data_IF_288784353390
#
_entry.id   IF_288784353390
#
_cell.length_a   1.000
_cell.length_b   1.000
_cell.length_c   1.000
_cell.angle_alpha   90.00
_cell.angle_beta   90.00
_cell.angle_gamma   90.00
#
_symmetry.space_group_name_H-M   'P 1'
#
loop_
_entity.id
_entity.type
_entity.pdbx_description
1 polymer ?
#
# COMPACT_ATOMS: atom_id res chain seq x y z
N UNK A 1 17.61 -11.42 -5.85
CA UNK A 1 17.49 -10.02 -6.89
C UNK A 1 15.98 -9.81 -7.07
N UNK A 2 15.45 -8.53 -7.00
CA UNK A 2 14.19 -8.57 -7.47
C UNK A 2 13.86 -8.13 -8.56
N UNK A 3 12.57 -8.69 -8.81
CA UNK A 3 11.86 -8.71 -10.26
C UNK A 3 12.16 -7.81 -10.97
N UNK A 4 12.10 -7.35 -12.44
CA UNK A 4 11.62 -5.92 -12.89
C UNK A 4 10.23 -5.83 -12.48
N UNK A 5 9.49 -6.70 -12.67
CA UNK A 5 8.03 -6.79 -12.06
C UNK A 5 7.33 -6.38 -10.93
N UNK A 6 8.65 -6.07 -9.80
CA UNK A 6 7.82 -5.86 -8.63
C UNK A 6 8.61 -4.30 -8.78
N UNK A 7 9.14 -3.88 -9.02
CA UNK A 7 9.71 -2.16 -9.22
C UNK A 7 7.99 -1.30 -9.52
N UNK A 8 7.25 -1.80 -10.12
CA UNK A 8 6.27 -0.79 -10.24
C UNK A 8 5.04 -1.84 -9.98
N UNK A 9 4.44 -1.17 -9.03
CA UNK A 9 2.83 -1.47 -8.77
C UNK A 9 2.43 -0.86 -9.13
N UNK A 10 0.95 -1.36 -9.60
CA UNK A 10 -0.17 -0.88 -10.28
C UNK A 10 -1.12 -0.45 -9.50
N UNK A 11 -1.26 0.77 -9.25
CA UNK A 11 -2.16 1.07 -7.89
C UNK A 11 -3.17 2.43 -8.50
N UNK A 12 -3.71 3.04 -7.20
CA UNK A 12 -4.72 4.14 -7.08
C UNK A 12 -3.43 5.33 -6.65
N UNK A 13 -3.55 6.71 -7.14
CA UNK A 13 -2.19 7.65 -6.68
C UNK A 13 -3.44 8.27 -5.24
N UNK A 14 -2.46 9.69 -4.86
CA UNK A 14 -1.45 10.19 -4.87
C UNK A 14 0.17 9.37 -4.97
N UNK A 15 -0.16 8.20 -3.78
CA UNK A 15 0.77 7.73 -2.84
C UNK A 15 0.39 6.36 -2.67
N UNK A 16 1.86 5.84 -2.77
CA UNK A 16 1.81 4.42 -2.30
C UNK A 16 1.50 3.98 -1.19
N UNK A 17 2.48 5.16 -0.16
CA UNK A 17 2.80 4.47 1.27
C UNK A 17 0.99 5.34 1.79
N UNK A 18 0.29 6.50 1.37
CA UNK A 18 -0.80 6.88 2.23
C UNK A 18 -2.11 6.51 1.48
N UNK A 19 -2.73 5.53 0.22
CA UNK A 19 -3.16 5.64 -0.21
C UNK A 19 -3.55 4.07 -0.49
N UNK A 20 -2.10 3.09 -1.63
CA UNK A 20 -2.08 2.26 -1.36
C UNK A 20 -1.88 1.34 -0.31
N UNK A 21 -1.19 1.54 0.11
CA UNK A 21 -0.88 0.48 1.60
C UNK A 21 -1.97 0.38 2.81
N UNK A 22 -2.68 1.69 3.43
CA UNK A 22 -4.22 1.88 3.83
C UNK A 22 -5.28 1.00 3.12
N UNK A 23 -5.31 1.05 1.93
CA UNK A 23 -6.23 0.21 1.07
C UNK A 23 -5.81 -1.21 1.23
N UNK A 24 -4.82 -1.36 0.78
CA UNK A 24 -4.25 -2.73 1.13
C UNK A 24 -4.53 -3.70 2.78
N UNK A 25 -4.34 -2.47 3.74
CA UNK A 25 -4.44 -3.18 4.44
C UNK A 25 -6.09 -3.45 5.26
N UNK A 26 -6.99 -2.19 4.96
CA UNK A 26 -8.05 -2.21 5.16
C UNK A 26 -9.01 -3.49 4.47
N UNK A 27 -8.54 -3.82 3.33
CA UNK A 27 -8.92 -5.04 2.39
C UNK A 27 -8.48 -6.34 3.43
N UNK A 28 -7.41 -6.14 3.55
CA UNK A 28 -6.21 -7.56 4.30
C UNK A 28 -7.56 -7.67 5.74
N UNK A 29 -7.94 -6.73 6.55
CA UNK A 29 -8.45 -6.55 7.62
C UNK A 29 -9.91 -7.01 7.49
N UNK A 30 -10.51 -6.47 6.13
CA UNK A 30 -11.70 -7.44 5.86
C UNK A 30 -11.51 -8.66 5.77
N UNK A 31 -10.99 -9.41 4.81
CA UNK A 31 -10.47 -10.64 4.04
C UNK A 31 -10.71 -11.03 5.65
N UNK A 32 -9.75 -11.11 6.34
CA UNK A 32 -9.60 -11.69 7.80
C UNK A 32 -11.06 -12.33 8.11
N UNK A 33 -12.00 -11.13 8.65
CA UNK A 33 -13.13 -11.06 9.60
C UNK A 33 -13.90 -12.50 8.44
N UNK A 34 -13.80 -12.43 6.95
CA UNK A 34 -14.41 -13.20 6.12
C UNK A 34 -14.14 -14.64 6.54
N UNK A 35 -12.34 -14.58 6.49
CA UNK A 35 -11.96 -16.12 7.05
C UNK A 35 -12.21 -16.66 8.19
N UNK A 36 -12.33 -15.83 9.09
CA UNK A 36 -12.69 -16.27 10.35
C UNK A 36 -14.17 -16.34 10.75
N UNK A 37 -14.75 -16.14 9.52
CA UNK A 37 -16.04 -16.49 9.88
C UNK A 37 -16.91 -15.05 10.92
N UNK A 38 -16.32 -14.32 11.21
CA UNK A 38 -16.61 -12.91 11.98
C UNK A 38 -17.61 -12.19 11.66
N UNK A 39 -17.54 -11.98 10.21
CA UNK A 39 -18.21 -10.52 9.19
C UNK A 39 -19.12 -10.81 9.72
N UNK A 40 -20.18 -11.98 9.81
CA UNK A 40 -21.87 -11.93 10.34
C UNK A 40 -22.27 -11.04 11.62
N UNK A 41 -21.17 -11.42 12.65
CA UNK A 41 -21.62 -10.88 13.80
C UNK A 41 -20.68 -9.25 14.04
N UNK A 42 -20.11 -8.57 12.74
CA UNK A 42 -19.72 -7.28 13.10
C UNK A 42 -21.10 -6.21 12.87
N UNK A 43 -20.83 -5.48 13.79
CA UNK A 43 -22.01 -4.15 13.46
C UNK A 43 -21.12 -2.82 13.43
N UNK A 44 -19.77 -2.89 13.22
CA UNK A 44 -19.09 -1.45 13.41
C UNK A 44 -17.70 -2.12 13.41
N UNK A 45 -17.21 -0.71 12.51
CA UNK A 45 -15.40 -0.99 12.27
C UNK A 45 -15.15 0.57 12.90
N UNK A 46 -14.18 0.34 13.12
CA UNK A 46 -13.32 1.55 13.52
C UNK A 46 -11.95 1.74 13.02
N UNK A 47 -11.36 2.77 12.54
CA UNK A 47 -10.32 3.07 12.06
C UNK A 47 -9.36 4.28 12.45
N UNK A 48 -8.20 3.96 13.43
CA UNK A 48 -7.87 4.72 14.11
C UNK A 48 -6.08 5.09 13.51
N UNK A 49 -6.22 5.87 12.39
CA UNK A 49 -4.92 6.21 12.04
C UNK A 49 -4.05 7.25 12.87
N UNK A 50 -2.59 7.22 12.65
CA UNK A 50 -1.15 7.58 13.47
C UNK A 50 -0.33 7.92 12.50
N UNK A 51 0.26 9.19 13.77
CA UNK A 51 1.87 9.76 12.61
C UNK A 51 1.87 10.27 11.39
N UNK A 52 2.14 9.96 10.47
CA UNK A 52 2.24 10.42 8.94
C UNK A 52 0.58 10.24 8.71
N UNK A 53 0.13 9.15 9.15
CA UNK A 53 -0.88 8.99 7.91
C UNK A 53 -2.18 9.82 8.61
N UNK A 54 -2.07 10.63 10.10
CA UNK A 54 -3.04 11.11 10.73
C UNK A 54 -3.11 12.74 10.51
N UNK A 55 -1.16 12.88 9.85
CA UNK A 55 -1.22 14.30 9.54
C UNK A 55 -1.29 14.91 8.19
N UNK A 56 -1.13 13.93 7.18
CA UNK A 56 -0.91 14.22 6.28
C UNK A 56 -2.38 13.21 5.36
N UNK A 57 -3.12 12.44 5.91
CA UNK A 57 -3.72 11.27 5.27
C UNK A 57 -4.90 11.42 4.25
N UNK A 58 -5.46 12.93 4.86
CA UNK A 58 -6.73 13.52 4.27
C UNK A 58 -6.07 14.04 2.87
N UNK A 59 -5.18 14.58 2.67
CA UNK A 59 -4.43 15.08 1.38
C UNK A 59 -4.45 13.91 0.44
N UNK A 60 -3.73 13.15 0.69
CA UNK A 60 -3.39 11.98 -0.04
C UNK A 60 -4.99 10.63 -0.04
N UNK A 61 -6.06 10.98 0.31
CA UNK A 61 -7.30 10.21 -0.01
C UNK A 61 -7.24 9.15 1.09
N UNK A 62 -6.50 9.18 2.11
CA UNK A 62 -6.37 7.56 2.82
C UNK A 62 -7.64 7.59 3.75
N UNK A 63 -7.99 8.08 4.07
CA UNK A 63 -9.96 8.04 4.19
C UNK A 63 -11.00 6.98 2.88
N UNK A 64 -10.56 7.49 1.89
CA UNK A 64 -11.22 6.90 1.00
C UNK A 64 -10.72 5.74 0.91
N UNK A 65 -9.14 5.67 0.52
CA UNK A 65 -8.67 4.32 -0.08
C UNK A 65 -9.06 3.05 1.37
N UNK A 66 -8.96 3.75 2.43
CA UNK A 66 -9.48 2.70 3.28
C UNK A 66 -10.64 1.69 3.47
N UNK A 67 -11.98 3.08 2.85
CA UNK A 67 -13.23 2.85 3.02
C UNK A 67 -13.34 2.05 1.88
N UNK A 68 -12.64 2.36 0.66
CA UNK A 68 -12.66 1.30 -0.55
C UNK A 68 -12.09 -0.13 -0.18
N UNK A 69 -10.66 -0.33 0.81
CA UNK A 69 -10.65 -1.24 0.89
C UNK A 69 -11.27 -2.40 2.10
N UNK A 70 -11.78 -1.57 3.26
CA UNK A 70 -13.01 -2.38 3.61
C UNK A 70 -14.13 -2.66 2.84
N UNK A 71 -14.34 -2.54 1.82
CA UNK A 71 -15.33 -3.03 0.91
C UNK A 71 -15.08 -4.00 -0.02
N UNK A 72 -13.65 -4.14 0.10
CA UNK A 72 -12.96 -5.74 -0.96
C UNK A 72 -12.30 -5.38 -1.89
N UNK A 73 -12.48 -3.94 -2.34
CA UNK A 73 -11.60 -3.36 -3.27
C UNK A 73 -10.19 -3.60 -3.32
N UNK A 74 -9.60 -3.81 -4.36
CA UNK A 74 -8.08 -3.83 -4.47
C UNK A 74 -7.38 -2.92 -5.02
N UNK A 75 -6.06 -1.66 -5.45
CA UNK A 75 -5.73 -0.68 -5.55
C UNK A 75 -6.10 -0.81 -7.19
N UNK A 76 -5.06 -2.41 -7.42
CA UNK A 76 -5.01 -2.49 -9.34
C UNK A 76 -6.28 -2.18 -10.04
N UNK A 77 -7.39 -2.04 -9.68
CA UNK A 77 -8.52 -2.23 -10.11
C UNK A 77 -9.61 -1.52 -9.72
N UNK A 78 -9.53 -1.10 -8.42
CA UNK A 78 -10.83 0.08 -8.35
C UNK A 78 -10.80 1.08 -9.36
N UNK A 79 -12.30 1.14 -8.69
CA UNK A 79 -12.86 2.24 -10.25
C UNK A 79 -12.50 3.88 -9.20
N UNK A 80 -11.93 4.57 -10.53
CA UNK A 80 -10.93 5.83 -9.63
C UNK A 80 -12.46 6.98 -9.10
N UNK A 81 -13.35 7.09 -10.07
CA UNK A 81 -14.65 7.89 -9.78
C UNK A 81 -15.54 7.36 -8.42
N UNK A 82 -15.46 5.95 -8.28
CA UNK A 82 -16.16 4.93 -7.15
C UNK A 82 -14.96 5.85 -5.72
N UNK A 83 -13.63 5.64 -6.20
CA UNK A 83 -12.97 6.18 -4.60
C UNK A 83 -12.98 7.49 -4.17
N UNK A 84 -13.40 8.56 -5.50
CA UNK A 84 -13.27 9.75 -4.68
C UNK A 84 -14.96 9.97 -4.15
N UNK A 85 -15.63 9.22 -4.57
CA UNK A 85 -16.99 9.36 -4.13
C UNK A 85 -17.47 8.46 -2.54
N UNK A 86 -16.59 7.64 -2.62
CA UNK A 86 -16.77 6.51 -1.31
C UNK A 86 -17.13 6.92 0.12
N UNK A 87 -16.23 8.09 0.24
CA UNK A 87 -16.73 9.03 1.67
C UNK A 87 -17.62 9.22 2.01
N UNK A 88 -18.37 10.24 0.92
CA UNK A 88 -19.56 11.16 1.05
C UNK A 88 -20.43 10.10 0.99
N UNK A 89 -20.52 8.83 -0.13
CA UNK A 89 -21.23 8.00 -0.02
C UNK A 89 -21.73 7.12 1.78
N UNK A 90 -20.87 6.88 1.84
CA UNK A 90 -20.73 6.17 3.62
C UNK A 90 -21.13 7.26 4.43
N UNK A 91 -20.53 8.08 4.35
CA UNK A 91 -21.13 9.45 5.32
C UNK A 91 -22.46 9.35 5.05
N UNK A 92 -23.43 9.73 3.66
CA UNK A 92 -24.37 10.05 3.93
C UNK A 92 -25.28 8.91 4.19
N UNK A 93 -24.88 7.71 3.69
CA UNK A 93 -25.73 6.28 4.30
C UNK A 93 -25.51 5.82 5.25
N UNK A 94 -24.56 6.84 5.98
CA UNK A 94 -23.89 6.10 7.20
C UNK A 94 -24.16 4.21 7.63
N UNK A 95 -23.62 3.45 6.35
CA UNK A 95 -23.10 2.18 6.43
C UNK A 95 -21.84 2.47 5.01
N UNK A 96 -21.45 1.10 6.03
CA UNK A 96 -20.48 0.47 4.84
C UNK A 96 -20.53 -1.03 4.38
N UNK A 97 -20.16 -1.22 3.20
CA UNK A 97 -20.83 -2.82 2.68
C UNK A 97 -19.18 -3.46 2.86
N UNK A 98 -18.96 -4.16 4.24
CA UNK A 98 -17.77 -5.26 4.50
C UNK A 98 -17.53 -5.92 3.86
N UNK A 99 -16.40 -6.48 2.81
CA UNK A 99 -16.14 -7.12 1.24
C UNK A 99 -17.83 -6.95 0.50
N UNK A 100 -18.50 -5.93 0.41
CA UNK A 100 -19.39 -5.62 -0.96
C UNK A 100 -20.80 -6.14 -0.39
N UNK A 101 -20.64 -7.25 0.69
CA UNK A 101 -21.67 -7.85 1.23
C UNK A 101 -22.50 -7.35 2.32
N UNK A 102 -21.61 -7.36 3.31
CA UNK A 102 -22.22 -7.60 4.80
C UNK A 102 -22.26 -5.83 5.12
N UNK A 103 -23.69 -5.12 5.02
CA UNK A 103 -23.74 -3.72 5.72
C UNK A 103 -23.92 -3.48 6.96
N UNK A 104 -22.90 -2.97 7.35
CA UNK A 104 -23.06 -2.37 9.17
C UNK A 104 -22.88 -1.25 9.04
N UNK A 105 -23.29 0.08 10.02
CA UNK A 105 -23.42 0.91 10.43
C UNK A 105 -22.06 1.85 10.45
N UNK A 106 -21.56 3.02 10.01
CA UNK A 106 -20.84 3.78 9.74
C UNK A 106 -21.18 5.38 10.31
N UNK A 107 -19.91 5.77 10.96
CA UNK A 107 -20.08 6.93 11.89
C UNK A 107 -18.67 8.04 10.94
N UNK A 108 -18.86 8.59 10.18
CA UNK A 108 -17.29 9.48 9.41
C UNK A 108 -16.65 10.17 10.82
N UNK A 109 -17.38 10.93 11.40
CA UNK A 109 -16.38 11.31 12.45
C UNK A 109 -16.02 10.25 14.13
N UNK A 110 -17.02 9.26 14.28
CA UNK A 110 -16.72 8.37 15.23
C UNK A 110 -15.72 6.99 14.73
N UNK A 111 -15.30 6.62 13.37
CA UNK A 111 -15.39 5.40 12.71
C UNK A 111 -13.96 5.71 12.30
N UNK A 112 -13.92 7.01 11.76
CA UNK A 112 -13.03 7.10 10.87
C UNK A 112 -11.58 7.96 11.63
N UNK A 113 -10.50 7.77 12.37
CA UNK A 113 -9.96 8.48 13.56
C UNK A 113 -8.65 8.86 13.26
N UNK A 114 -8.96 10.18 13.11
CA UNK A 114 -7.28 10.60 12.64
C UNK A 114 -6.54 11.26 13.76
N UNK A 115 -5.79 10.32 14.79
CA UNK A 115 -5.01 11.05 15.83
C UNK A 115 -3.37 11.20 15.44
N UNK A 116 -3.94 12.95 15.79
CA UNK A 116 -2.55 13.55 14.73
C UNK A 116 -1.47 13.65 16.17
N UNK A 117 -1.79 13.66 17.39
CA UNK A 117 -0.97 13.46 18.72
C UNK A 117 -0.08 12.29 18.81
N UNK A 118 -0.40 11.18 18.79
CA UNK A 118 -0.05 9.98 18.91
C UNK A 118 0.58 8.86 17.38
N UNK A 119 2.21 8.35 17.46
CA UNK A 119 2.19 7.60 16.29
C UNK A 119 2.34 6.06 17.22
N UNK A 120 2.84 4.48 16.11
CA UNK A 120 2.81 3.80 16.70
C UNK A 120 4.31 3.68 16.47
N UNK A 121 5.30 3.04 18.08
CA UNK A 121 6.50 3.13 17.87
C UNK A 121 7.39 2.55 16.36
N UNK A 122 6.97 1.43 16.13
CA UNK A 122 7.60 0.55 15.08
C UNK A 122 7.87 1.39 13.93
N UNK A 123 6.68 2.15 13.45
CA UNK A 123 6.29 3.11 11.91
C UNK A 123 6.16 4.09 11.99
N UNK A 124 6.10 5.29 11.63
CA UNK A 124 5.23 6.23 11.69
C UNK A 124 3.47 6.34 10.61
N UNK A 125 3.68 5.40 9.40
CA UNK A 125 2.69 5.02 8.99
C UNK A 125 1.57 3.75 9.51
N UNK A 126 1.49 4.20 10.74
CA UNK A 126 0.51 2.79 11.26
C UNK A 126 -1.53 3.20 11.47
N UNK A 127 -1.64 1.95 11.57
CA UNK A 127 -3.16 2.23 11.64
C UNK A 127 -3.92 1.07 12.47
N UNK A 128 -4.59 1.33 13.18
CA UNK A 128 -5.73 0.21 14.20
C UNK A 128 -6.66 -0.19 13.17
N UNK A 129 -7.13 -0.95 13.21
CA UNK A 129 -8.62 -1.37 12.69
C UNK A 129 -8.98 -2.43 14.13
N UNK A 130 -10.36 -1.54 14.51
CA UNK A 130 -11.03 -2.63 15.45
C UNK A 130 -12.73 -3.12 14.89
N UNK A 131 -13.14 -4.29 15.19
CA UNK A 131 -14.22 -4.20 14.47
C UNK A 131 -15.01 -4.32 15.84
N UNK A 132 -16.40 -4.17 16.25
CA UNK A 132 -17.12 -4.31 17.04
C UNK A 132 -18.61 -5.18 16.82
N UNK A 133 -19.20 -5.93 17.74
CA UNK A 133 -20.35 -6.40 17.50
C UNK A 133 -21.95 -5.12 18.10
N UNK A 134 -23.00 -6.23 17.65
CA UNK A 134 -24.02 -4.83 17.87
C UNK A 134 -23.56 -4.05 19.22
N UNK A 135 -23.30 -5.13 20.25
CA UNK A 135 -23.19 -4.67 21.77
C UNK A 135 -22.18 -3.74 21.90
N UNK A 136 -21.50 -3.26 21.54
CA UNK A 136 -20.23 -2.75 21.06
C UNK A 136 -18.75 -3.13 22.06
N UNK A 137 -19.17 -5.20 22.19
CA UNK A 137 -17.25 -5.29 22.30
C UNK A 137 -16.72 -5.98 21.14
N UNK A 138 -15.62 -5.75 21.40
CA UNK A 138 -14.27 -5.56 19.99
C UNK A 138 -14.43 -7.39 20.11
N UNK A 139 -14.60 -7.62 18.47
CA UNK A 139 -14.63 -9.10 17.71
C UNK A 139 -13.02 -9.62 17.75
N UNK A 140 -12.22 -8.25 16.74
CA UNK A 140 -11.41 -8.36 16.09
C UNK A 140 -10.45 -6.93 16.13
N UNK A 141 -9.30 -7.02 16.38
CA UNK A 141 -8.30 -5.84 16.70
C UNK A 141 -7.28 -6.18 15.92
N UNK A 142 -6.95 -4.96 14.91
CA UNK A 142 -5.19 -5.72 14.09
C UNK A 142 -4.69 -4.14 14.04
N UNK A 143 -3.19 -4.14 14.08
CA UNK A 143 -2.36 -2.86 13.97
C UNK A 143 -1.77 -3.14 12.48
N UNK A 144 -1.37 -2.38 11.69
CA UNK A 144 -1.08 -2.97 10.24
C UNK A 144 -0.16 -1.21 9.95
N UNK A 145 0.97 -1.31 9.33
CA UNK A 145 2.44 -0.74 8.85
C UNK A 145 2.12 -0.44 7.35
N UNK A 146 1.81 0.99 6.92
CA UNK A 146 1.74 0.91 5.37
C UNK A 146 3.33 1.33 4.86
N UNK A 147 4.55 0.44 5.11
CA UNK A 147 6.18 0.26 4.56
C UNK A 147 6.19 1.10 3.22
N UNK A 148 5.76 1.43 2.50
CA UNK A 148 5.86 2.18 1.00
C UNK A 148 5.95 1.38 0.37
N UNK A 149 5.58 1.44 -1.09
CA UNK A 149 6.09 0.82 -2.16
C UNK A 149 4.27 0.16 -2.19
N UNK A 150 3.28 0.35 -1.67
CA UNK A 150 2.10 -0.15 -0.93
C UNK A 150 2.16 -1.80 -0.17
N UNK A 151 3.42 -1.71 -0.09
CA UNK A 151 4.11 -2.53 0.92
C UNK A 151 3.22 -2.77 2.50
N UNK A 152 2.43 -3.72 3.26
CA UNK A 152 1.91 -4.00 4.46
C UNK A 152 2.59 -4.47 5.11
N UNK A 153 2.77 -4.33 6.69
CA UNK A 153 3.26 -5.20 7.61
C UNK A 153 1.94 -5.15 8.85
N UNK A 154 1.92 -6.04 9.22
CA UNK A 154 0.96 -6.58 10.53
C UNK A 154 1.88 -6.02 11.22
N UNK A 155 1.70 -5.42 12.80
CA UNK A 155 1.84 -5.06 13.73
C UNK A 155 1.41 -5.76 14.65
N UNK A 156 2.51 -5.32 16.15
CA UNK A 156 1.48 -5.81 17.41
C UNK A 156 0.25 -5.11 18.02
N UNK A 157 -0.76 -5.61 18.39
CA UNK A 157 -2.25 -4.32 19.62
C UNK A 157 -1.18 -3.72 20.71
N UNK A 158 0.01 -4.38 21.30
CA UNK A 158 0.45 -3.74 22.48
C UNK A 158 1.51 -2.96 21.84
N UNK A 159 1.99 -2.67 20.79
CA UNK A 159 2.90 -1.68 19.80
C UNK A 159 3.03 -0.27 20.63
N UNK A 160 3.66 0.26 21.57
CA UNK A 160 3.40 1.39 22.07
C UNK A 160 3.15 2.58 21.47
N UNK A 161 2.18 3.28 21.95
CA UNK A 161 1.60 4.29 21.07
C UNK A 161 2.56 5.82 22.17
N UNK A 162 3.51 6.47 21.24
CA UNK A 162 4.62 7.27 21.80
C UNK A 162 3.57 8.96 21.26
N UNK A 163 4.38 10.14 21.44
CA UNK A 163 3.82 11.41 21.36
C UNK A 163 4.30 11.38 19.97
N UNK A 164 3.41 12.45 18.89
CA UNK A 164 4.47 13.02 17.68
C UNK A 164 5.50 14.19 17.81
N UNK A 165 5.24 14.57 19.38
CA UNK A 165 6.37 15.77 19.23
C UNK A 165 7.52 15.15 20.20
N UNK A 166 7.63 13.78 20.33
CA UNK A 166 8.61 13.20 21.01
C UNK A 166 9.91 13.09 20.08
N UNK A 167 10.61 13.62 20.24
CA UNK A 167 11.77 13.15 18.95
C UNK A 167 12.54 11.93 19.99
N UNK A 168 11.97 10.79 19.19
CA UNK A 168 13.29 9.38 19.08
C UNK A 168 14.26 9.57 19.07
N UNK A 169 14.63 9.45 19.97
CA UNK A 169 16.75 9.37 19.99
C UNK A 169 16.75 8.83 18.33
N UNK A 170 17.68 9.45 17.85
CA UNK A 170 17.61 8.91 16.06
C UNK A 170 19.07 7.58 16.58
N UNK A 171 18.39 7.12 16.72
CA UNK A 171 18.30 5.43 16.38
C UNK A 171 18.96 5.49 14.93
N UNK A 172 19.85 5.54 14.43
CA UNK A 172 20.64 5.19 13.05
C UNK A 172 20.10 4.09 12.98
N UNK A 173 19.09 3.54 13.28
CA UNK A 173 18.26 2.52 12.42
C UNK A 173 17.71 2.96 10.59
N UNK A 174 18.91 3.30 10.47
CA UNK A 174 18.42 2.88 8.93
C UNK A 174 17.93 1.72 8.84
N UNK A 175 17.22 1.72 8.35
CA UNK A 175 16.49 0.02 8.24
C UNK A 175 17.96 -0.69 7.78
N UNK A 176 18.73 -1.10 8.52
CA UNK A 176 19.43 -2.11 8.48
C UNK A 176 18.49 -3.36 8.28
N UNK A 177 17.78 -3.11 7.06
CA UNK A 177 19.12 -4.71 5.98
C UNK A 177 18.92 -5.76 7.28
N UNK A 178 17.52 -6.12 7.28
CA UNK A 178 16.83 -7.77 7.45
C UNK A 178 17.11 -8.80 6.26
N UNK A 179 17.97 -7.83 5.32
CA UNK A 179 18.00 -8.08 3.92
C UNK A 179 19.06 -9.01 3.60
N UNK A 180 20.21 -9.31 4.86
CA UNK A 180 20.96 -10.39 4.13
C UNK A 180 20.95 -11.65 4.29
N UNK A 181 19.72 -12.22 4.53
CA UNK A 181 19.42 -13.71 4.73
C UNK A 181 18.47 -14.18 3.13
N UNK A 182 17.40 -12.95 2.58
CA UNK A 182 16.68 -13.04 1.45
C UNK A 182 17.63 -13.20 0.20
N UNK A 183 19.26 -11.95 0.09
CA UNK A 183 20.19 -11.81 -0.73
C UNK A 183 20.55 -13.04 -1.38
N UNK A 184 20.51 -14.12 -0.49
CA UNK A 184 20.96 -15.73 -0.95
C UNK A 184 20.15 -16.21 -1.53
N UNK A 185 18.85 -16.13 -1.31
CA UNK A 185 18.08 -17.08 -1.93
C UNK A 185 17.62 -16.29 -3.48
N UNK A 186 18.08 -15.33 -3.80
CA UNK A 186 17.63 -14.56 -5.22
C UNK A 186 18.64 -14.70 -5.90
N UNK A 187 19.85 -15.42 -5.96
CA UNK A 187 20.89 -15.48 -6.41
C UNK A 187 21.14 -17.25 -7.40
N UNK A 188 20.18 -18.21 -6.71
CA UNK A 188 20.23 -19.40 -7.02
C UNK A 188 18.81 -19.53 -8.38
N UNK A 189 19.29 -19.66 -9.15
CA UNK A 189 18.30 -20.10 -10.41
C UNK A 189 18.34 -19.06 -11.67
N UNK A 190 18.92 -18.15 -11.49
CA UNK A 190 19.12 -17.16 -12.61
C UNK A 190 20.06 -17.49 -13.35
N UNK A 191 19.95 -16.85 -14.71
CA UNK A 191 21.35 -17.16 -15.80
C UNK A 191 22.39 -16.42 -15.52
N UNK A 192 22.43 -14.88 -14.89
CA UNK A 192 22.97 -13.66 -15.25
C UNK A 192 22.89 -12.91 -13.29
N UNK A 193 23.02 -13.89 -12.49
CA UNK A 193 22.80 -13.46 -11.19
C UNK A 193 23.97 -11.87 -11.23
N UNK A 194 23.50 -10.33 -10.39
CA UNK A 194 23.98 -9.73 -10.34
C UNK A 194 23.19 -9.22 -8.70
N UNK A 195 24.42 -8.19 -8.38
CA UNK A 195 23.83 -7.34 -6.77
C UNK A 195 24.14 -5.86 -6.67
N UNK A 196 24.98 -5.57 -8.01
CA UNK A 196 25.48 -4.20 -7.92
C UNK A 196 25.08 -4.10 -9.13
N UNK A 197 25.52 -2.33 -9.95
CA UNK A 197 25.07 -1.82 -11.20
C UNK A 197 26.32 -2.14 -11.82
N UNK A 198 27.75 -2.11 -11.11
CA UNK A 198 28.85 -2.52 -11.61
C UNK A 198 28.72 -4.12 -12.51
N UNK A 199 28.82 -4.75 -11.86
CA UNK A 199 28.21 -6.54 -11.50
C UNK A 199 27.44 -6.63 -12.74
N UNK A 200 26.19 -6.16 -12.83
CA UNK A 200 25.45 -5.89 -14.53
C UNK A 200 26.04 -5.23 -15.65
N UNK A 201 26.35 -4.23 -15.42
CA UNK A 201 27.63 -3.86 -16.83
C UNK A 201 28.77 -4.41 -17.23
N UNK A 202 29.45 -5.47 -15.70
CA UNK A 202 30.11 -6.65 -16.32
C UNK A 202 29.86 -7.55 -16.89
N UNK A 203 28.64 -7.95 -16.24
CA UNK A 203 28.01 -9.16 -17.18
C UNK A 203 27.38 -8.73 -18.80
N UNK A 204 27.10 -7.47 -18.83
CA UNK A 204 26.57 -6.90 -20.18
C UNK A 204 27.87 -7.11 -21.28
N UNK A 205 29.08 -6.99 -20.73
CA UNK A 205 30.32 -6.77 -21.53
C UNK A 205 30.56 -8.05 -21.52
N UNK A 206 30.81 -8.75 -21.04
CA UNK A 206 31.25 -10.33 -20.57
C UNK A 206 30.60 -11.18 -21.43
N UNK A 207 29.01 -11.30 -21.85
CA UNK A 207 28.50 -12.02 -22.78
C UNK A 207 27.65 -11.26 -23.78
N UNK A 208 28.53 -9.65 -24.36
CA UNK A 208 27.73 -9.21 -25.21
C UNK A 208 26.27 -8.97 -25.57
N UNK A 209 25.68 -8.63 -24.23
CA UNK A 209 24.28 -8.38 -24.21
C UNK A 209 23.42 -7.00 -23.31
N UNK A 210 22.80 -6.73 -23.90
CA UNK A 210 21.98 -5.34 -23.54
C UNK A 210 22.07 -5.79 -21.55
N UNK A 211 21.69 -4.71 -20.84
CA UNK A 211 20.89 -4.73 -19.42
C UNK A 211 19.18 -5.83 -19.72
N UNK A 212 18.78 -4.94 -20.91
CA UNK A 212 16.94 -5.64 -21.06
C UNK A 212 17.76 -7.29 -21.39
N UNK A 213 18.48 -7.19 -21.88
CA UNK A 213 18.95 -9.42 -22.69
C UNK A 213 18.87 -9.84 -21.29
N UNK A 214 20.28 -9.44 -20.20
CA UNK A 214 20.26 -9.60 -19.16
C UNK A 214 18.75 -9.51 -17.96
N UNK A 215 18.16 -9.16 -17.88
CA UNK A 215 17.04 -8.96 -16.99
C UNK A 215 16.43 -9.72 -17.87
N UNK A 216 16.06 -9.97 -18.91
CA UNK A 216 14.60 -10.64 -19.63
C UNK A 216 15.34 -12.34 -19.52
N UNK A 217 16.55 -12.64 -19.74
CA UNK A 217 17.26 -13.70 -19.39
C UNK A 217 16.59 -14.23 -17.52
N UNK A 218 16.66 -13.11 -16.75
CA UNK A 218 16.63 -14.00 -15.30
C UNK A 218 15.14 -14.17 -14.77
N UNK A 219 14.23 -13.12 -16.14
CA UNK A 219 12.89 -12.84 -15.38
C UNK A 219 12.62 -14.31 -16.02
N UNK A 220 12.65 -15.05 -17.27
CA UNK A 220 12.21 -16.36 -17.94
C UNK A 220 12.99 -17.14 -17.43
N UNK A 221 13.48 -17.14 -16.93
CA UNK A 221 13.96 -18.36 -16.13
C UNK A 221 13.29 -19.09 -15.00
N UNK A 222 12.35 -17.93 -14.61
CA UNK A 222 11.33 -18.23 -13.33
C UNK A 222 9.54 -18.35 -13.93
N UNK A 223 9.57 -17.74 -15.15
CA UNK A 223 8.34 -17.78 -15.70
C UNK A 223 8.27 -17.48 -16.63
N UNK A 224 7.21 -18.59 -17.60
CA UNK A 224 7.11 -18.10 -19.33
C UNK A 224 7.35 -16.86 -19.70
N UNK A 225 7.96 -16.67 -20.53
CA UNK A 225 8.20 -15.71 -21.61
C UNK A 225 6.68 -15.17 -21.75
N UNK A 226 6.25 -15.84 -22.59
CA UNK A 226 4.35 -14.79 -22.52
C UNK A 226 4.29 -14.78 -21.28
N UNK A 227 4.04 -14.90 -20.06
CA UNK A 227 3.80 -14.26 -18.74
C UNK A 227 4.46 -12.93 -18.08
N UNK A 228 5.87 -12.98 -19.12
CA UNK A 228 6.72 -12.00 -18.31
C UNK A 228 6.35 -10.37 -19.57
N UNK A 229 5.91 -11.11 -20.96
CA UNK A 229 5.88 -10.03 -21.47
C UNK A 229 4.32 -9.48 -21.01
N UNK A 230 3.30 -10.38 -21.00
CA UNK A 230 1.90 -9.93 -20.88
C UNK A 230 1.80 -8.98 -19.32
N UNK A 231 2.41 -8.99 -18.13
CA UNK A 231 2.72 -8.23 -17.05
C UNK A 231 2.76 -6.83 -17.26
N UNK A 232 4.77 -6.87 -18.27
CA UNK A 232 5.24 -5.77 -18.43
C UNK A 232 4.21 -4.89 -19.36
N UNK A 233 3.35 -5.53 -20.56
CA UNK A 233 2.46 -4.56 -21.12
C UNK A 233 1.38 -4.07 -20.53
N UNK A 234 0.81 -5.31 -19.25
CA UNK A 234 0.14 -4.67 -18.22
C UNK A 234 0.60 -3.25 -17.63
N UNK A 235 1.58 -3.00 -16.94
CA UNK A 235 1.97 -2.30 -16.63
C UNK A 235 2.16 -0.84 -17.54
N UNK A 236 2.96 -0.82 -18.70
CA UNK A 236 2.80 -0.36 -19.63
C UNK A 236 1.86 0.21 -19.83
N UNK A 237 0.52 -0.19 -19.97
CA UNK A 237 -0.76 0.03 -20.83
C UNK A 237 -1.31 0.79 -19.53
N UNK A 238 -1.12 0.58 -18.06
CA UNK A 238 -1.42 2.00 -17.19
C UNK A 238 -0.83 3.05 -16.92
N UNK A 239 0.30 3.00 -17.61
CA UNK A 239 1.29 3.86 -17.41
C UNK A 239 1.11 4.97 -18.72
N UNK A 240 0.83 4.48 -19.77
CA UNK A 240 0.35 5.25 -21.25
C UNK A 240 -1.09 5.66 -20.67
N UNK A 241 -1.80 5.00 -20.22
CA UNK A 241 -3.04 5.80 -19.99
C UNK A 241 -2.98 6.82 -18.45
N UNK A 242 -2.05 6.65 -18.21
CA UNK A 242 -1.93 7.75 -16.87
C UNK A 242 -1.26 9.34 -17.60
N UNK A 243 -0.45 8.83 -18.45
CA UNK A 243 0.03 9.89 -19.30
C UNK A 243 -0.64 10.75 -20.15
N UNK A 244 -1.87 9.76 -20.56
CA UNK A 244 -2.86 10.31 -21.64
C UNK A 244 -3.95 11.13 -20.39
N UNK A 245 -3.94 10.66 -19.56
CA UNK A 245 -5.55 11.10 -18.45
C UNK A 245 -4.47 12.43 -18.12
N UNK A 246 -3.18 12.88 -17.38
CA UNK A 246 -2.43 13.69 -17.69
C UNK A 246 -2.27 15.10 -18.63
N UNK A 247 -2.14 14.34 -19.49
CA UNK A 247 -2.12 15.44 -20.70
C UNK A 247 -3.68 16.03 -20.77
N UNK A 248 -4.77 15.04 -20.78
CA UNK A 248 -6.15 15.69 -20.82
C UNK A 248 -7.01 16.64 -20.26
N UNK A 249 -5.85 16.46 -18.73
CA UNK A 249 -6.81 17.13 -17.58
C UNK A 249 -6.58 18.61 -17.79
N UNK A 250 -7.91 19.25 -17.57
CA UNK A 250 -7.81 20.79 -17.48
C UNK A 250 -7.13 21.31 -16.49
N UNK A 251 -6.47 20.62 -15.28
CA UNK A 251 -6.01 21.14 -14.59
C UNK A 251 -4.61 21.92 -14.78
N UNK A 252 -4.59 23.28 -14.81
CA UNK A 252 -3.24 23.57 -15.13
C UNK A 252 -1.92 23.32 -14.08
N UNK A 253 -1.06 22.58 -14.75
CA UNK A 253 -0.27 21.99 -13.77
C UNK A 253 1.23 23.26 -13.96
N UNK A 254 1.30 24.11 -12.82
CA UNK A 254 2.01 24.71 -12.31
C UNK A 254 3.53 24.35 -11.93
N UNK A 255 4.37 24.53 -12.84
CA UNK A 255 6.07 24.00 -12.39
C UNK A 255 6.21 25.51 -11.36
N UNK A 256 6.15 25.19 -10.24
CA UNK A 256 6.49 26.04 -9.21
C UNK A 256 7.89 26.32 -9.19
N UNK A 257 9.03 26.92 -9.30
CA UNK A 257 10.47 27.20 -9.40
C UNK A 257 10.50 25.95 -8.17
N UNK A 258 11.72 25.09 -8.10
CA UNK A 258 12.13 24.56 -6.94
C UNK A 258 12.67 25.51 -5.90
N UNK A 259 12.41 24.93 -4.61
CA UNK A 259 12.65 25.99 -3.52
C UNK A 259 13.83 26.11 -3.45
N UNK A 260 15.09 24.95 -4.78
CA UNK A 260 16.03 25.16 -4.23
C UNK A 260 16.89 25.92 -5.21
N UNK A 261 15.85 26.64 -6.64
CA UNK A 261 16.57 27.84 -7.25
C UNK A 261 16.60 29.05 -6.80
#
# INVERSE_FOLDING_TARGET
MFSVLDMFTIGVGPSSSHTVGPMCAAQAFASSLEESGAVSRVGRIRVVLYGSLSLTGLGHGTDRAILAGLEGNVPATVDTDYLLSVRERCAHDGTIHVNGTNAIAYDDDGDMVFDRWKRLAPHPNGMRFQAFDAQGNIIDEQVWYSIGGGFIRRGRIDDALISNHEQTPASSQSPEDSGNDEAAEYGDGVPYPFVSCDGLIDLCRKHHLSIADVVWANETARRSPQEVRDRLTRIWNVMSHCIDAGCASACLLYTSPSPRD
#
